data_IF_937891036784
#
_entry.id   IF_937891036784
#
_cell.length_a   1.000
_cell.length_b   1.000
_cell.length_c   1.000
_cell.angle_alpha   90.00
_cell.angle_beta   90.00
_cell.angle_gamma   90.00
#
_symmetry.space_group_name_H-M   'P 1'
#
loop_
_entity.id
_entity.type
_entity.pdbx_description
1 polymer ?
#
# COMPACT_ATOMS: atom_id res chain seq x y z
N UNK A 1 -12.66 7.78 17.85
CA UNK A 1 -12.35 7.20 16.58
C UNK A 1 -11.67 6.43 16.93
N UNK A 2 -11.86 5.63 15.80
CA UNK A 2 -10.62 4.15 15.98
C UNK A 2 -9.15 4.45 16.24
N UNK A 3 -8.21 3.86 16.87
CA UNK A 3 -6.85 4.15 16.51
C UNK A 3 -6.55 3.42 16.04
N UNK A 4 -6.74 3.57 14.24
CA UNK A 4 -5.72 2.19 13.43
C UNK A 4 -4.41 2.21 13.01
N UNK A 5 -3.37 3.68 13.64
CA UNK A 5 -2.02 2.96 14.03
C UNK A 5 -1.84 3.15 15.85
N UNK A 6 -2.36 2.10 16.44
CA UNK A 6 -2.14 1.54 17.48
C UNK A 6 -0.83 1.63 18.18
N UNK A 7 -1.33 1.24 19.65
CA UNK A 7 0.22 1.11 20.55
C UNK A 7 0.89 0.03 19.89
N UNK A 8 0.59 -1.19 19.37
CA UNK A 8 0.55 -2.57 19.22
C UNK A 8 1.46 -2.38 18.10
N UNK A 9 1.40 -1.69 16.37
CA UNK A 9 2.69 -0.84 15.59
C UNK A 9 3.37 -0.29 15.68
N UNK A 10 2.78 1.02 16.74
CA UNK A 10 3.93 1.70 17.21
C UNK A 10 5.16 1.15 18.30
N UNK A 11 4.69 -0.35 18.70
CA UNK A 11 5.72 -0.96 19.85
C UNK A 11 7.00 -1.59 18.55
N UNK A 12 6.21 -2.07 16.91
CA UNK A 12 7.04 -2.80 16.26
C UNK A 12 8.09 -1.38 15.71
N UNK A 13 7.50 -0.29 15.02
CA UNK A 13 8.60 1.09 14.96
C UNK A 13 9.04 1.05 15.88
N UNK A 14 9.21 1.57 17.28
CA UNK A 14 9.73 2.38 18.02
C UNK A 14 11.31 1.12 18.94
N UNK A 15 10.56 -0.34 18.77
CA UNK A 15 11.08 -1.05 19.86
C UNK A 15 11.47 -2.20 19.29
N UNK A 16 11.07 -2.95 18.52
CA UNK A 16 11.48 -4.33 17.98
C UNK A 16 11.95 -4.54 16.86
N UNK A 17 12.00 -3.43 16.21
CA UNK A 17 12.93 -3.25 14.60
C UNK A 17 14.34 -3.00 15.13
N UNK A 18 15.42 -3.54 14.90
CA UNK A 18 16.71 -2.86 14.67
C UNK A 18 16.80 -2.38 13.57
N UNK A 19 16.16 -1.04 13.70
CA UNK A 19 15.76 0.30 12.28
C UNK A 19 17.88 0.25 11.82
N UNK A 20 18.59 0.30 12.49
CA UNK A 20 19.95 0.54 12.07
C UNK A 20 20.57 -0.43 10.91
N UNK A 21 20.49 -1.70 11.92
CA UNK A 21 21.08 -2.65 11.01
C UNK A 21 20.04 -2.90 9.87
N UNK A 22 18.79 -2.93 9.37
CA UNK A 22 17.73 -2.49 8.56
C UNK A 22 18.07 -1.77 7.33
N UNK A 23 18.61 -0.53 7.84
CA UNK A 23 18.65 0.27 6.89
C UNK A 23 19.97 0.41 6.41
N UNK A 24 21.24 0.43 7.17
CA UNK A 24 22.67 0.28 6.79
C UNK A 24 22.74 -0.56 5.65
N UNK A 25 22.02 -2.01 5.88
CA UNK A 25 22.18 -3.24 4.95
C UNK A 25 21.61 -2.84 3.38
N UNK A 26 20.09 -1.85 3.58
CA UNK A 26 19.37 -1.53 2.43
C UNK A 26 20.18 -0.33 1.69
N UNK A 27 21.04 1.00 2.59
CA UNK A 27 21.33 1.62 1.74
C UNK A 27 22.89 1.52 1.39
N UNK A 28 23.92 0.06 1.94
CA UNK A 28 24.45 0.08 1.38
C UNK A 28 25.82 1.36 2.74
N UNK A 29 25.78 1.85 3.74
CA UNK A 29 26.13 2.88 4.04
C UNK A 29 25.41 3.35 5.48
N UNK A 30 25.86 4.32 6.15
CA UNK A 30 25.32 5.24 7.01
C UNK A 30 24.30 5.80 7.15
N UNK A 31 22.88 5.90 7.53
CA UNK A 31 21.53 6.86 7.46
C UNK A 31 21.24 7.57 8.80
N UNK A 32 20.60 8.11 8.60
CA UNK A 32 20.10 9.12 9.94
C UNK A 32 18.61 7.95 10.27
N UNK A 33 18.82 7.30 11.29
CA UNK A 33 17.81 6.35 11.28
C UNK A 33 16.53 7.26 12.36
N UNK A 34 16.84 7.92 12.70
CA UNK A 34 15.82 9.14 13.69
C UNK A 34 15.10 9.32 12.18
N UNK A 35 15.92 10.36 11.44
CA UNK A 35 14.94 10.85 10.12
C UNK A 35 14.29 9.98 9.59
N UNK A 36 14.62 8.92 9.35
CA UNK A 36 14.29 7.76 8.35
C UNK A 36 12.86 7.13 8.91
N UNK A 37 13.30 6.70 10.31
CA UNK A 37 11.91 6.08 11.37
C UNK A 37 10.89 7.44 11.40
N UNK A 38 11.17 8.25 11.67
CA UNK A 38 10.20 9.55 12.06
C UNK A 38 9.47 9.96 10.27
N UNK A 39 10.20 9.60 9.26
CA UNK A 39 9.37 9.72 7.80
C UNK A 39 8.36 8.57 7.98
N UNK A 40 8.75 7.53 8.45
CA UNK A 40 8.00 6.07 8.58
C UNK A 40 6.65 6.73 9.28
N UNK A 41 6.68 7.14 10.78
CA UNK A 41 6.09 7.02 11.24
C UNK A 41 4.65 8.09 10.85
N UNK A 42 5.11 9.52 10.07
CA UNK A 42 4.30 10.42 9.42
C UNK A 42 3.75 9.26 8.50
N UNK A 43 3.70 8.80 7.85
CA UNK A 43 3.58 8.35 6.53
C UNK A 43 2.31 6.93 7.32
N UNK A 44 2.70 6.32 8.23
CA UNK A 44 1.93 5.43 8.75
C UNK A 44 0.59 6.26 9.59
N UNK A 45 0.91 7.04 10.14
CA UNK A 45 -0.08 8.10 11.00
C UNK A 45 -0.77 8.59 9.94
N UNK A 46 -0.71 9.34 8.79
CA UNK A 46 -1.08 9.06 7.51
C UNK A 46 -2.09 8.31 6.86
N UNK A 47 -1.83 6.80 6.75
CA UNK A 47 -2.52 6.07 6.37
C UNK A 47 -3.51 5.77 7.57
N UNK A 48 -3.16 5.50 8.79
CA UNK A 48 -4.10 5.66 9.78
C UNK A 48 -5.23 6.59 10.33
N UNK A 49 -5.24 7.39 9.55
CA UNK A 49 -6.41 8.67 9.49
C UNK A 49 -7.22 8.61 8.33
N UNK A 50 -6.41 8.12 7.69
CA UNK A 50 -7.16 7.57 5.59
C UNK A 50 -8.08 6.41 6.38
N UNK A 51 -8.03 5.58 6.70
CA UNK A 51 -8.35 4.10 7.03
C UNK A 51 -9.66 4.71 8.71
N UNK A 52 -9.08 5.49 9.21
CA UNK A 52 -10.24 5.78 10.24
C UNK A 52 -11.49 6.55 9.23
N UNK A 53 -11.05 6.96 8.16
CA UNK A 53 -11.82 8.31 7.34
C UNK A 53 -13.16 6.78 6.01
N UNK A 54 -12.40 5.98 6.01
CA UNK A 54 -13.07 4.84 5.34
C UNK A 54 -14.16 4.23 5.77
N UNK A 55 -13.58 3.71 7.17
CA UNK A 55 -14.37 2.88 8.03
C UNK A 55 -16.21 3.17 7.98
N UNK A 56 -17.07 4.23 8.19
CA UNK A 56 -17.79 4.87 8.18
C UNK A 56 -18.80 4.00 6.40
N UNK A 57 -18.42 4.63 6.12
CA UNK A 57 -18.73 3.80 4.55
C UNK A 57 -18.65 2.79 4.27
N UNK A 58 -17.52 2.21 4.86
CA UNK A 58 -17.12 0.73 4.01
C UNK A 58 -18.17 -0.05 5.17
N UNK A 59 -18.37 0.20 6.67
CA UNK A 59 -19.62 -0.41 7.33
C UNK A 59 -21.05 -0.56 6.61
N UNK A 60 -21.34 0.50 6.28
CA UNK A 60 -22.66 0.77 5.43
C UNK A 60 -22.57 0.15 3.94
N UNK A 61 -22.19 0.29 3.47
CA UNK A 61 -22.00 -0.81 2.07
C UNK A 61 -21.26 -2.11 2.06
N UNK A 62 -20.96 -2.83 3.02
CA UNK A 62 -20.27 -4.18 3.35
C UNK A 62 -20.43 -5.26 2.14
N UNK A 63 -21.89 -5.21 2.01
CA UNK A 63 -22.39 -5.98 1.16
C UNK A 63 -22.87 -5.74 -0.29
N UNK A 64 -21.95 -4.49 -0.91
CA UNK A 64 -22.27 -4.03 -1.89
C UNK A 64 -21.04 -4.67 -2.78
N UNK A 65 -21.68 -5.29 -4.15
CA UNK A 65 -20.45 -5.65 -5.45
C UNK A 65 -20.62 -5.06 -6.12
N UNK A 66 -19.69 -5.66 -6.84
CA UNK A 66 -18.79 -4.91 -8.36
C UNK A 66 -20.09 -4.93 -9.29
N UNK A 67 -19.82 -3.93 -9.71
CA UNK A 67 -21.46 -3.71 -11.38
C UNK A 67 -20.40 -4.30 -12.46
N UNK A 68 -21.16 -5.18 -13.21
CA UNK A 68 -20.89 -5.05 -14.99
C UNK A 68 -21.05 -4.17 -15.59
N UNK A 69 -19.97 -3.66 -16.63
CA UNK A 69 -20.27 -2.42 -17.63
C UNK A 69 -20.43 -3.34 -18.57
N UNK A 70 -21.11 -2.34 -19.45
CA UNK A 70 -21.65 -2.92 -20.95
C UNK A 70 -20.55 -3.23 -21.52
N UNK A 71 -19.17 -3.13 -21.64
CA UNK A 71 -17.90 -3.75 -22.35
C UNK A 71 -18.12 -4.57 -21.75
N UNK A 72 -18.33 -5.45 -21.06
CA UNK A 72 -18.11 -6.56 -20.40
C UNK A 72 -16.70 -6.75 -19.24
N UNK A 73 -16.18 -5.35 -18.57
CA UNK A 73 -15.76 -4.94 -17.54
C UNK A 73 -15.74 -5.19 -16.12
N UNK A 74 -15.99 -4.94 -15.26
CA UNK A 74 -16.40 -4.60 -13.99
C UNK A 74 -15.70 -3.34 -13.00
N UNK A 75 -16.89 -2.89 -12.34
CA UNK A 75 -16.67 -1.63 -12.32
C UNK A 75 -16.79 -1.50 -10.19
N UNK A 76 -15.64 -1.74 -9.77
CA UNK A 76 -15.70 -1.72 -7.92
C UNK A 76 -17.02 -0.72 -7.61
N UNK A 77 -17.33 -1.12 -6.18
CA UNK A 77 -18.49 0.26 -5.59
C UNK A 77 -17.72 1.35 -5.27
N UNK A 78 -18.78 2.46 -5.29
CA UNK A 78 -18.25 3.70 -5.48
C UNK A 78 -17.10 3.95 -4.42
N UNK A 79 -17.26 3.57 -2.84
CA UNK A 79 -16.46 3.76 -1.64
C UNK A 79 -15.58 2.86 -1.80
N UNK A 80 -15.77 2.02 -2.37
CA UNK A 80 -13.56 1.52 -2.79
C UNK A 80 -12.95 2.39 -3.79
N UNK A 81 -13.77 3.00 -4.78
CA UNK A 81 -13.22 4.00 -5.64
C UNK A 81 -12.56 5.04 -5.05
N UNK A 82 -13.79 5.90 -4.07
CA UNK A 82 -13.43 6.88 -3.65
C UNK A 82 -12.37 6.62 -2.34
N UNK A 83 -12.05 5.30 -2.22
CA UNK A 83 -11.16 5.48 -1.35
C UNK A 83 -9.53 5.07 -1.48
N UNK A 84 -9.69 4.40 -3.17
CA UNK A 84 -8.66 4.10 -3.57
C UNK A 84 -7.67 5.63 -4.05
N UNK A 85 -8.98 6.30 -4.46
CA UNK A 85 -8.29 7.37 -4.94
C UNK A 85 -7.73 8.33 -3.98
N UNK A 86 -8.30 8.50 -3.08
CA UNK A 86 -7.48 9.12 -1.89
C UNK A 86 -6.57 8.39 -1.29
N UNK A 87 -6.13 7.34 -1.26
CA UNK A 87 -4.45 6.50 -0.88
C UNK A 87 -3.98 6.95 -2.48
N UNK A 88 -4.37 7.09 -3.39
CA UNK A 88 -3.81 7.02 -4.47
C UNK A 88 -2.95 8.88 -4.25
N UNK A 89 -3.87 9.97 -4.38
CA UNK A 89 -3.48 11.27 -3.85
C UNK A 89 -2.80 11.41 -2.73
N UNK A 90 -2.42 10.73 -2.15
CA UNK A 90 -1.82 10.67 -0.52
C UNK A 90 -0.69 10.11 -0.90
N UNK A 91 -0.55 9.14 -2.42
CA UNK A 91 0.95 8.35 -2.46
C UNK A 91 1.03 7.23 -2.06
N UNK A 92 -0.12 6.58 -1.03
CA UNK A 92 -0.18 5.32 -0.27
C UNK A 92 -0.63 4.01 -0.91
N UNK A 93 -0.44 4.03 -2.33
CA UNK A 93 -0.66 2.65 -3.50
C UNK A 93 0.62 2.48 -3.47
N UNK A 94 2.03 2.81 -3.63
CA UNK A 94 3.06 2.61 -4.15
C UNK A 94 4.29 2.55 -2.64
N UNK A 95 4.23 2.29 -1.65
CA UNK A 95 4.80 1.95 -0.70
C UNK A 95 6.24 1.74 -0.86
N UNK A 96 6.23 0.33 -1.28
CA UNK A 96 7.28 -0.50 -1.44
C UNK A 96 8.02 -0.53 -3.06
N UNK A 97 7.26 -0.45 -3.79
CA UNK A 97 7.79 0.67 -5.20
C UNK A 97 9.30 1.03 -5.37
N UNK A 98 10.42 0.99 -5.52
CA UNK A 98 11.92 1.57 -5.41
C UNK A 98 11.27 3.02 -5.83
N UNK A 99 12.16 4.04 -5.73
CA UNK A 99 12.35 5.54 -5.72
C UNK A 99 12.74 6.29 -7.16
N UNK A 100 13.17 5.22 -7.97
CA UNK A 100 13.32 5.53 -9.57
C UNK A 100 11.97 4.79 -10.21
N UNK A 101 11.31 4.37 -9.89
CA UNK A 101 9.56 4.22 -10.45
C UNK A 101 8.72 4.99 -9.97
N UNK A 102 9.23 5.94 -8.88
CA UNK A 102 8.42 6.91 -8.31
C UNK A 102 7.98 6.66 -7.08
N UNK A 103 7.97 5.46 -6.62
CA UNK A 103 7.69 5.08 -5.31
C UNK A 103 8.41 5.06 -3.93
N UNK A 104 8.33 4.95 -2.90
CA UNK A 104 9.09 5.35 -1.70
C UNK A 104 9.94 4.39 -1.31
N UNK A 105 10.45 3.40 -2.16
CA UNK A 105 11.41 2.03 -1.59
C UNK A 105 10.66 1.45 -0.25
N UNK A 106 9.66 1.79 0.76
CA UNK A 106 9.86 1.66 1.85
C UNK A 106 9.84 0.13 2.37
N UNK A 107 10.87 -0.91 3.52
CA UNK A 107 10.78 -1.92 3.68
C UNK A 107 8.98 -2.58 3.69
N UNK A 108 8.96 -3.57 3.81
CA UNK A 108 8.03 -4.63 3.50
C UNK A 108 7.48 -4.76 4.49
N UNK A 109 7.78 -4.81 5.95
CA UNK A 109 7.12 -4.76 6.96
C UNK A 109 6.39 -3.16 7.10
N UNK A 110 6.61 -2.32 7.00
CA UNK A 110 5.78 -0.75 7.00
C UNK A 110 4.75 -0.81 5.94
N UNK A 111 4.60 -1.82 4.30
CA UNK A 111 3.67 -1.85 3.82
C UNK A 111 2.77 -3.09 4.56
N UNK A 112 3.11 -4.07 5.32
CA UNK A 112 2.36 -5.17 6.53
C UNK A 112 1.38 -4.17 6.98
N UNK A 113 1.98 -3.41 7.87
CA UNK A 113 1.40 -2.55 8.70
C UNK A 113 0.42 -1.70 8.57
N UNK A 114 0.49 -0.83 6.88
CA UNK A 114 -0.29 0.19 6.18
C UNK A 114 -1.46 -1.09 5.65
N UNK A 115 -1.21 -2.17 4.88
CA UNK A 115 -2.20 -3.28 4.59
C UNK A 115 -3.21 -3.85 5.93
N UNK A 116 -2.78 -3.78 7.23
CA UNK A 116 -3.16 -3.99 8.32
C UNK A 116 -4.47 -3.09 8.65
N UNK A 117 -3.73 -1.99 8.66
CA UNK A 117 -5.03 -0.81 8.93
C UNK A 117 -6.13 -0.73 8.04
N UNK A 118 -5.76 -0.68 6.42
CA UNK A 118 -6.52 -0.72 5.58
C UNK A 118 -7.77 -1.84 5.41
N UNK A 119 -6.77 -2.93 5.79
CA UNK A 119 -8.26 -3.74 6.16
C UNK A 119 -8.70 -4.13 7.41
N UNK A 120 -8.42 -3.55 8.53
CA UNK A 120 -9.46 -3.13 9.82
C UNK A 120 -10.34 -2.51 9.11
N UNK A 121 -10.43 -1.61 8.20
CA UNK A 121 -11.22 -0.23 7.92
C UNK A 121 -12.08 -0.95 6.89
N UNK A 122 -11.42 -1.45 5.80
CA UNK A 122 -12.04 -2.23 4.30
C UNK A 122 -11.50 -3.02 4.13
N UNK A 123 -11.79 -4.52 4.07
CA UNK A 123 -10.90 -6.03 3.48
C UNK A 123 -10.69 -5.72 2.43
N UNK A 124 -11.69 -5.04 1.61
CA UNK A 124 -12.03 -5.27 -0.41
C UNK A 124 -11.53 -4.39 -0.43
N UNK A 125 -11.20 -2.94 -0.16
CA UNK A 125 -10.26 -1.98 -0.72
C UNK A 125 -8.47 -2.67 -0.49
N UNK A 126 -8.37 -3.23 0.58
CA UNK A 126 -7.15 -4.06 1.07
C UNK A 126 -6.54 -5.14 0.34
N UNK A 127 -7.99 -5.58 -0.15
CA UNK A 127 -7.43 -6.92 -1.57
C UNK A 127 -6.62 -6.04 -3.04
N UNK A 128 -7.53 -4.48 -3.12
CA UNK A 128 -7.25 -3.94 -4.33
C UNK A 128 -6.15 -3.62 -4.13
N UNK A 129 -5.77 -2.77 -3.03
CA UNK A 129 -4.14 -2.16 -2.60
C UNK A 129 -3.07 -3.23 -2.75
N UNK A 130 -3.44 -4.53 -1.83
CA UNK A 130 -2.52 -5.19 -1.45
C UNK A 130 -2.31 -6.17 -2.52
N UNK A 131 -2.99 -6.81 -4.03
CA UNK A 131 -2.70 -7.50 -5.25
C UNK A 131 -1.82 -6.44 -5.87
N UNK A 132 -2.70 -5.37 -6.20
CA UNK A 132 -1.51 -4.42 -6.71
C UNK A 132 -0.24 -4.28 -6.81
N UNK A 133 0.40 -4.55 -5.42
CA UNK A 133 1.45 -4.06 -4.40
C UNK A 133 2.44 -5.12 -4.84
N UNK A 134 1.62 -6.54 -4.54
CA UNK A 134 2.35 -7.75 -5.04
C UNK A 134 2.68 -7.58 -6.70
N UNK A 135 2.11 -7.56 -7.13
CA UNK A 135 2.01 -7.60 -8.80
C UNK A 135 3.11 -6.30 -9.16
N UNK A 136 3.15 -5.34 -8.74
CA UNK A 136 4.17 -4.22 -8.85
C UNK A 136 5.51 -4.77 -8.16
N UNK A 137 5.66 -5.49 -6.73
CA UNK A 137 7.29 -6.19 -6.32
C UNK A 137 7.65 -7.11 -7.18
N UNK A 138 6.66 -7.98 -7.94
CA UNK A 138 7.20 -9.43 -8.64
C UNK A 138 7.46 -8.81 -9.89
N UNK A 139 6.93 -7.56 -10.99
CA UNK A 139 7.54 -6.67 -11.65
C UNK A 139 8.95 -6.63 -11.58
N UNK A 140 9.02 -5.82 -10.22
CA UNK A 140 10.15 -5.10 -10.11
C UNK A 140 11.37 -5.92 -9.72
N UNK A 141 11.10 -7.12 -9.24
CA UNK A 141 12.05 -8.11 -8.75
C UNK A 141 12.49 -9.18 -9.66
N UNK A 142 11.72 -9.30 -10.76
CA UNK A 142 11.96 -10.56 -11.57
C UNK A 142 11.64 -9.89 -13.08
N UNK A 143 11.01 -9.02 -13.21
CA UNK A 143 11.01 -8.51 -14.82
C UNK A 143 12.05 -8.11 -15.66
N UNK A 144 12.23 -8.20 -16.51
CA UNK A 144 13.51 -7.57 -17.62
C UNK A 144 13.06 -5.82 -17.48
N UNK A 145 14.18 -5.24 -17.08
CA UNK A 145 14.04 -3.56 -17.20
C UNK A 145 13.43 -2.88 -18.20
N UNK A 146 13.03 -3.04 -19.52
CA UNK A 146 11.94 -2.70 -20.32
C UNK A 146 10.72 -3.26 -19.73
N UNK A 147 10.34 -4.29 -18.79
CA UNK A 147 8.97 -4.21 -18.11
C UNK A 147 9.01 -3.57 -17.34
N UNK A 148 10.25 -3.47 -16.48
CA UNK A 148 10.09 -2.42 -15.20
C UNK A 148 9.89 -0.95 -15.63
N UNK A 149 10.76 -0.33 -16.56
CA UNK A 149 10.45 0.79 -16.99
C UNK A 149 9.06 1.13 -17.97
N UNK A 150 8.22 0.46 -18.13
CA UNK A 150 7.13 0.26 -18.76
C UNK A 150 5.49 0.44 -17.55
N UNK A 151 5.77 -0.37 -16.70
CA UNK A 151 4.45 -0.35 -16.27
C UNK A 151 5.36 -0.23 -14.72
N UNK A 152 6.01 0.28 -14.05
CA UNK A 152 6.40 0.45 -12.49
C UNK A 152 5.62 1.91 -12.75
N UNK A 153 6.35 2.62 -13.22
CA UNK A 153 6.13 4.28 -12.98
C UNK A 153 4.56 4.67 -13.21
N UNK A 154 3.98 3.83 -13.95
CA UNK A 154 2.01 3.43 -14.08
C UNK A 154 1.30 3.15 -13.03
N UNK A 155 1.72 1.87 -12.29
CA UNK A 155 1.64 1.47 -11.07
C UNK A 155 1.74 2.06 -9.80
N UNK A 156 2.84 3.32 -9.36
CA UNK A 156 2.92 4.20 -8.81
C UNK A 156 2.26 5.76 -9.17
N UNK A 157 1.93 5.88 -10.42
CA UNK A 157 0.61 6.84 -10.58
C UNK A 157 -0.27 6.97 -10.28
N UNK A 158 -0.58 5.33 -10.30
CA UNK A 158 -2.11 4.52 -10.08
C UNK A 158 -3.08 4.89 -11.78
N UNK A 159 -1.95 4.95 -12.48
CA UNK A 159 -2.77 5.07 -14.36
C UNK A 159 -3.03 3.33 -14.38
N UNK A 160 -2.60 2.75 -13.61
CA UNK A 160 -2.93 1.05 -13.63
C UNK A 160 -3.23 0.61 -12.67
N UNK A 161 -3.58 -0.42 -12.48
CA UNK A 161 -4.08 -1.18 -11.50
C UNK A 161 -3.49 -2.74 -11.56
N UNK A 162 -3.31 -3.36 -10.75
CA UNK A 162 -2.59 -5.30 -11.16
C UNK A 162 -3.69 -5.97 -10.15
N UNK A 163 -3.41 -7.20 -10.56
CA UNK A 163 -3.74 -7.88 -10.10
C UNK A 163 -3.12 -9.71 -10.22
N UNK A 164 -3.26 -10.59 -9.16
CA UNK A 164 -2.62 -11.30 -9.26
C UNK A 164 -3.77 -12.89 -9.31
N UNK A 165 -3.38 -13.80 -10.51
CA UNK A 165 -3.68 -14.84 -10.88
C UNK A 165 -3.91 -15.62 -10.41
N UNK A 166 -3.28 -16.52 -8.89
CA UNK A 166 -2.42 -17.31 -8.91
C UNK A 166 -3.06 -18.95 -8.47
N UNK A 167 -4.24 -19.23 -8.82
CA UNK A 167 -4.73 -20.79 -9.18
C UNK A 167 -5.12 -20.46 -10.50
N UNK A 168 -4.40 -21.46 -10.89
CA UNK A 168 -4.40 -22.32 -12.46
C UNK A 168 -5.41 -23.73 -12.28
N UNK A 169 -6.47 -24.31 -13.00
CA UNK A 169 -6.96 -25.66 -13.06
C UNK A 169 -6.11 -26.47 -13.56
#
# INVERSE_FOLDING_TARGET
>A
MADYFNTGMQLYLDHLVDWKALLEIRSGGAVDVEAEVGAYRTILETAGALAASFEPEARKNWAAEAEATPDGGAQSPPHIRQAYEQLREAGLISLTVGEQYGGYGLPALLNGIFLEMISRADPSLMMVVGLQTGAASDIERYGSEEVKDAFLPRFTSGEIEGSMDLTEP
#
